data_IF_687701832843
#
_entry.id   IF_687701832843
#
_cell.length_a   1.000
_cell.length_b   1.000
_cell.length_c   1.000
_cell.angle_alpha   90.00
_cell.angle_beta   90.00
_cell.angle_gamma   90.00
#
_symmetry.space_group_name_H-M   'P 1'
#
loop_
_entity.id
_entity.type
_entity.pdbx_description
1 polymer ?
#
# COMPACT_ATOMS: atom_id res chain seq x y z
N UNK A 1 -10.16 -15.25 -2.58
CA UNK A 1 -11.84 -15.58 -3.45
C UNK A 1 -11.72 -16.24 -4.22
N UNK A 2 -10.68 -16.61 -5.51
CA UNK A 2 -10.74 -17.35 -6.70
C UNK A 2 -9.92 -18.63 -5.97
N UNK A 3 -9.02 -18.87 -5.59
CA UNK A 3 -8.24 -20.14 -5.23
C UNK A 3 -9.37 -20.93 -3.94
N UNK A 4 -10.07 -19.87 -3.11
CA UNK A 4 -10.99 -20.87 -2.60
C UNK A 4 -12.52 -21.18 -3.16
N UNK A 5 -12.83 -20.33 -4.16
CA UNK A 5 -13.92 -20.65 -5.11
C UNK A 5 -13.16 -22.13 -6.15
N UNK A 6 -12.40 -22.21 -6.30
CA UNK A 6 -11.72 -23.19 -7.24
C UNK A 6 -11.74 -24.73 -6.11
N UNK A 7 -11.02 -24.37 -5.03
CA UNK A 7 -11.28 -25.27 -4.06
C UNK A 7 -12.45 -26.34 -3.80
N UNK A 8 -13.61 -25.72 -4.29
CA UNK A 8 -14.66 -26.02 -4.24
C UNK A 8 -15.32 -27.16 -4.98
N UNK A 9 -14.28 -27.35 -6.31
CA UNK A 9 -14.26 -28.34 -7.33
C UNK A 9 -13.55 -29.14 -7.04
N UNK A 10 -12.66 -29.57 -6.18
CA UNK A 10 -11.71 -30.40 -5.67
C UNK A 10 -11.82 -31.07 -4.65
N UNK A 11 -11.80 -32.64 -4.59
CA UNK A 11 -12.10 -33.16 -3.70
C UNK A 11 -11.43 -32.86 -2.49
N UNK A 12 -12.03 -33.53 -1.21
CA UNK A 12 -11.83 -32.68 0.14
C UNK A 12 -10.64 -33.40 0.78
N UNK A 13 -9.66 -32.46 0.71
CA UNK A 13 -8.08 -33.05 1.80
C UNK A 13 -6.96 -31.60 1.83
N UNK A 14 -6.63 -31.12 2.51
CA UNK A 14 -5.77 -29.98 3.04
C UNK A 14 -4.72 -30.10 1.66
N UNK A 15 -4.34 -31.28 1.55
CA UNK A 15 -3.04 -31.41 0.70
C UNK A 15 -3.23 -30.78 -0.63
N UNK A 16 -4.84 -31.52 -1.38
CA UNK A 16 -4.91 -30.70 -2.59
C UNK A 16 -5.21 -29.34 -2.62
N UNK A 17 -5.66 -28.85 -1.90
CA UNK A 17 -5.78 -27.31 -1.31
C UNK A 17 -4.44 -26.66 -1.45
N UNK A 18 -3.52 -27.28 -0.53
CA UNK A 18 -2.32 -26.62 -0.44
C UNK A 18 -1.43 -26.87 -1.83
N UNK A 19 -1.50 -27.97 -2.48
CA UNK A 19 -0.94 -28.00 -3.78
C UNK A 19 -1.40 -27.06 -5.04
N UNK A 20 -2.91 -26.72 -5.04
CA UNK A 20 -3.88 -25.84 -5.86
C UNK A 20 -3.32 -24.68 -6.05
N UNK A 21 -3.17 -24.01 -4.31
CA UNK A 21 -2.09 -22.80 -3.30
C UNK A 21 -0.96 -22.69 -4.38
N UNK A 22 -0.26 -23.67 -3.74
CA UNK A 22 1.21 -23.91 -4.52
C UNK A 22 1.29 -23.56 -6.04
N UNK A 23 0.46 -24.63 -7.03
CA UNK A 23 0.47 -24.12 -8.37
C UNK A 23 0.52 -23.12 -8.70
N UNK A 24 -1.15 -23.01 -8.46
CA UNK A 24 -1.15 -21.61 -8.64
C UNK A 24 -0.85 -20.11 -8.65
N UNK A 25 -0.16 -20.45 -7.69
CA UNK A 25 0.73 -19.10 -7.17
C UNK A 25 2.24 -19.01 -8.11
N UNK A 26 2.35 -20.00 -9.08
CA UNK A 26 3.34 -20.27 -9.54
C UNK A 26 3.18 -20.05 -11.05
N UNK A 27 1.89 -20.70 -11.50
CA UNK A 27 1.24 -20.89 -12.81
C UNK A 27 0.73 -19.52 -13.16
N UNK A 28 0.21 -19.02 -12.60
CA UNK A 28 -0.93 -17.96 -12.32
C UNK A 28 0.31 -16.42 -13.08
N UNK A 29 1.52 -16.13 -12.43
CA UNK A 29 2.81 -15.25 -12.86
C UNK A 29 3.24 -15.98 -13.84
N UNK A 30 3.57 -17.23 -14.03
CA UNK A 30 3.84 -17.74 -15.58
C UNK A 30 3.15 -17.89 -16.90
N UNK A 31 2.12 -18.36 -16.47
CA UNK A 31 0.47 -17.58 -17.74
C UNK A 31 0.55 -16.32 -17.88
N UNK A 32 0.43 -15.48 -16.96
CA UNK A 32 0.59 -14.01 -17.28
C UNK A 32 1.72 -13.70 -18.16
N UNK A 33 2.88 -14.02 -17.62
CA UNK A 33 4.02 -13.60 -18.04
C UNK A 33 4.14 -13.37 -20.07
N UNK A 34 3.51 -13.92 -20.80
CA UNK A 34 3.81 -13.29 -21.94
C UNK A 34 2.24 -12.34 -22.60
N UNK A 35 1.57 -12.09 -21.61
CA UNK A 35 0.32 -11.51 -21.70
C UNK A 35 0.86 -9.90 -20.59
N UNK A 36 1.62 -9.60 -20.40
CA UNK A 36 2.83 -8.48 -19.33
C UNK A 36 2.98 -7.61 -21.15
N UNK A 37 1.96 -6.77 -20.80
CA UNK A 37 2.64 -5.55 -22.38
C UNK A 37 3.35 -4.72 -21.38
N UNK A 38 4.93 -4.89 -21.94
CA UNK A 38 5.64 -3.90 -20.85
C UNK A 38 5.27 -2.78 -22.11
N UNK A 39 4.97 -1.52 -21.44
CA UNK A 39 4.85 -0.51 -22.26
C UNK A 39 6.10 0.15 -22.12
N UNK A 40 6.91 0.33 -23.52
CA UNK A 40 7.88 1.11 -23.60
C UNK A 40 7.75 2.50 -23.43
N UNK A 41 8.98 2.87 -22.27
CA UNK A 41 8.71 4.33 -21.44
C UNK A 41 8.80 5.47 -22.33
N UNK A 42 7.75 6.33 -22.53
CA UNK A 42 8.13 7.59 -23.29
C UNK A 42 9.19 8.18 -22.11
N UNK A 43 10.32 8.61 -22.90
CA UNK A 43 10.89 9.49 -21.76
C UNK A 43 9.81 11.08 -21.64
N UNK A 44 10.04 11.07 -20.47
CA UNK A 44 9.12 12.45 -19.98
C UNK A 44 9.89 13.36 -20.30
N UNK A 45 9.63 14.59 -21.73
CA UNK A 45 10.57 15.50 -22.20
C UNK A 45 9.36 16.77 -21.30
N UNK A 46 10.01 17.10 -20.81
CA UNK A 46 9.49 18.45 -19.72
C UNK A 46 9.37 19.21 -21.07
N UNK A 47 8.23 20.14 -20.94
CA UNK A 47 7.82 21.29 -22.03
C UNK A 47 9.06 22.30 -21.22
N UNK A 48 9.81 22.89 -21.93
CA UNK A 48 10.53 24.12 -21.37
C UNK A 48 9.34 25.04 -20.81
N UNK A 49 8.59 25.65 -19.90
CA UNK A 49 8.21 26.84 -19.45
C UNK A 49 8.39 28.15 -20.03
N UNK A 50 8.03 28.15 -21.31
CA UNK A 50 8.44 29.18 -22.23
C UNK A 50 8.28 30.62 -21.37
N UNK A 51 8.90 31.15 -20.81
CA UNK A 51 8.77 32.71 -20.27
C UNK A 51 7.88 33.23 -20.24
N UNK A 52 6.85 33.40 -19.47
CA UNK A 52 6.15 34.52 -18.87
C UNK A 52 5.70 35.42 -20.38
N UNK A 53 4.67 34.77 -20.96
CA UNK A 53 3.74 35.88 -21.97
C UNK A 53 2.70 36.61 -20.41
N UNK A 54 2.92 37.35 -20.34
CA UNK A 54 2.39 38.37 -19.66
C UNK A 54 1.01 38.75 -20.84
N UNK A 55 0.23 37.88 -20.50
CA UNK A 55 -0.92 38.05 -20.95
C UNK A 55 -2.04 39.51 -20.77
N UNK A 56 -1.39 40.53 -21.65
CA UNK A 56 -2.27 41.75 -21.38
C UNK A 56 -4.02 41.52 -21.02
N UNK A 57 -4.34 41.37 -20.67
CA UNK A 57 -6.19 40.75 -20.33
C UNK A 57 -6.98 41.96 -21.53
N UNK A 58 -7.31 41.43 -22.12
CA UNK A 58 -8.39 42.66 -23.38
C UNK A 58 -9.43 42.41 -22.59
N UNK A 59 -9.60 43.45 -22.24
CA UNK A 59 -11.21 43.93 -21.24
C UNK A 59 -12.38 43.59 -22.38
N UNK A 60 -12.60 42.42 -22.28
CA UNK A 60 -14.49 42.92 -23.49
C UNK A 60 -15.08 43.19 -22.08
N UNK A 61 -15.95 44.38 -22.67
CA UNK A 61 -16.73 45.22 -22.60
C UNK A 61 -18.43 44.76 -22.79
N UNK A 62 -19.33 44.00 -21.96
CA UNK A 62 -20.48 44.07 -22.80
C UNK A 62 -21.06 42.90 -22.02
N UNK A 63 -22.31 42.77 -21.24
CA UNK A 63 -23.40 42.68 -20.60
C UNK A 63 -24.01 41.53 -21.71
N UNK A 64 -24.83 40.51 -20.99
CA UNK A 64 -25.71 39.68 -21.61
C UNK A 64 -27.04 40.84 -21.02
N UNK A 65 -27.93 40.64 -22.05
CA UNK A 65 -29.31 41.20 -21.66
C UNK A 65 -30.43 39.92 -22.43
N UNK A 66 -31.22 39.56 -21.54
CA UNK A 66 -31.99 38.65 -22.26
C UNK A 66 -32.79 39.00 -23.00
N UNK A 67 -33.83 38.53 -24.33
CA UNK A 67 -34.90 39.05 -25.00
C UNK A 67 -36.20 39.79 -23.83
N UNK A 68 -37.11 40.48 -24.49
CA UNK A 68 -38.65 40.25 -24.83
C UNK A 68 -38.86 40.63 -25.99
N UNK A 69 -39.80 40.11 -27.04
CA UNK A 69 -40.97 39.78 -27.22
C UNK A 69 -41.41 41.46 -28.39
N UNK A 70 -41.63 41.34 -29.72
CA UNK A 70 -42.72 41.86 -30.38
C UNK A 70 -42.38 43.69 -30.16
N UNK A 71 -42.22 44.35 -32.12
CA UNK A 71 -42.98 45.27 -32.11
C UNK A 71 -42.72 45.87 -33.65
N UNK A 72 -43.20 46.16 -34.76
CA UNK A 72 -42.89 46.41 -35.75
C UNK A 72 -42.52 48.43 -35.68
N UNK A 73 -41.22 48.85 -36.62
CA UNK A 73 -40.99 49.97 -37.04
C UNK A 73 -39.89 50.86 -37.35
N UNK A 74 -39.09 50.60 -38.44
CA UNK A 74 -37.86 51.07 -39.16
C UNK A 74 -36.79 51.92 -38.17
N UNK A 75 -35.76 52.50 -39.30
CA UNK A 75 -34.85 51.95 -40.44
C UNK A 75 -33.40 51.91 -39.97
N UNK A 76 -32.30 51.12 -40.66
CA UNK A 76 -31.30 51.30 -40.95
C UNK A 76 -30.82 52.90 -41.40
N UNK A 77 -29.42 53.30 -41.05
CA UNK A 77 -28.65 53.93 -42.25
C UNK A 77 -26.88 53.13 -41.98
N UNK A 78 -26.69 52.11 -42.29
CA UNK A 78 -26.00 52.39 -44.07
C UNK A 78 -24.93 53.71 -44.15
N UNK A 79 -23.91 53.54 -44.52
CA UNK A 79 -22.91 53.85 -45.16
C UNK A 79 -21.60 53.35 -44.78
N UNK A 80 -20.37 52.69 -45.94
CA UNK A 80 -20.56 52.91 -46.88
C UNK A 80 -19.65 52.17 -47.46
N UNK A 81 -19.88 51.33 -48.93
CA UNK A 81 -18.79 50.56 -49.42
C UNK A 81 -18.22 51.69 -50.54
N UNK A 82 -17.50 51.46 -51.61
CA UNK A 82 -16.60 50.16 -51.77
C UNK A 82 -15.32 49.97 -51.81
N UNK A 83 -14.91 48.38 -52.43
CA UNK A 83 -14.46 48.25 -53.35
C UNK A 83 -12.90 47.53 -53.67
N UNK A 84 -12.03 46.44 -53.94
CA UNK A 84 -12.55 45.86 -55.68
C UNK A 84 -12.04 44.35 -55.31
N UNK A 85 -12.61 43.22 -56.23
CA UNK A 85 -11.98 42.58 -57.16
C UNK A 85 -10.69 41.70 -56.54
N UNK A 86 -11.03 40.62 -56.87
CA UNK A 86 -11.36 38.80 -58.01
C UNK A 86 -10.57 37.78 -57.89
N UNK A 87 -11.45 36.61 -57.65
CA UNK A 87 -11.24 35.52 -58.89
C UNK A 87 -10.09 34.87 -57.82
N UNK A 88 -10.41 33.53 -57.45
CA UNK A 88 -10.76 32.15 -57.57
C UNK A 88 -9.80 31.92 -59.04
N UNK A 89 -9.53 30.52 -58.94
CA UNK A 89 -9.69 29.14 -58.02
C UNK A 89 -8.26 28.27 -58.10
N UNK A 90 -8.14 26.83 -57.23
CA UNK A 90 -7.90 25.75 -58.02
C UNK A 90 -7.98 24.78 -57.10
N UNK A 91 -8.88 23.81 -56.96
CA UNK A 91 -9.15 22.21 -56.41
C UNK A 91 -7.91 21.35 -56.90
N UNK A 92 -8.33 20.16 -56.12
CA UNK A 92 -8.54 19.70 -55.01
C UNK A 92 -8.18 18.51 -54.43
N UNK A 93 -8.54 17.56 -53.51
CA UNK A 93 -8.65 15.61 -53.18
C UNK A 93 -7.04 15.12 -52.18
N UNK A 94 -6.93 14.87 -51.29
CA UNK A 94 -7.98 13.56 -50.68
C UNK A 94 -8.36 13.43 -49.09
N UNK A 95 -9.71 12.96 -48.95
CA UNK A 95 -9.96 12.90 -47.54
C UNK A 95 -9.82 11.00 -47.49
N UNK A 96 -10.06 10.23 -46.22
CA UNK A 96 -11.13 11.10 -44.86
C UNK A 96 -10.16 10.55 -43.78
N UNK A 97 -11.22 11.03 -42.77
CA UNK A 97 -11.94 10.30 -41.55
C UNK A 97 -10.92 9.25 -40.63
N UNK A 98 -10.68 9.63 -38.88
CA UNK A 98 -12.41 9.87 -38.54
C UNK A 98 -11.50 10.03 -36.70
N UNK A 99 -11.38 11.03 -36.13
CA UNK A 99 -12.40 11.45 -34.45
C UNK A 99 -11.98 10.96 -33.38
N UNK A 100 -11.80 11.94 -33.20
CA UNK A 100 -11.92 12.87 -31.89
C UNK A 100 -12.78 12.04 -30.31
N UNK A 101 -12.09 11.75 -29.96
CA UNK A 101 -12.52 10.98 -28.17
C UNK A 101 -12.05 12.59 -27.19
N UNK A 102 -13.01 13.38 -27.08
CA UNK A 102 -13.30 14.26 -25.83
C UNK A 102 -14.25 13.47 -24.73
N UNK A 103 -13.83 12.97 -23.95
CA UNK A 103 -14.52 13.26 -22.89
C UNK A 103 -13.77 13.79 -21.83
N UNK A 104 -14.36 15.19 -21.13
CA UNK A 104 -14.08 15.58 -20.12
C UNK A 104 -15.18 15.86 -19.59
N UNK A 105 -15.43 15.49 -18.08
CA UNK A 105 -16.58 15.73 -17.02
C UNK A 105 -15.82 15.56 -15.57
N UNK A 106 -16.10 16.27 -15.19
CA UNK A 106 -15.66 16.98 -14.06
C UNK A 106 -16.14 18.29 -13.67
N UNK A 107 -17.62 18.43 -13.10
CA UNK A 107 -18.08 19.76 -12.94
C UNK A 107 -17.24 21.17 -11.97
N UNK A 108 -17.16 21.98 -12.41
CA UNK A 108 -16.98 23.28 -11.64
C UNK A 108 -17.52 23.15 -10.30
N UNK A 109 -16.90 23.84 -9.43
CA UNK A 109 -16.96 24.64 -7.87
C UNK A 109 -16.02 25.14 -7.53
N UNK A 110 -16.49 26.75 -8.09
CA UNK A 110 -15.42 27.54 -7.35
C UNK A 110 -16.45 28.08 -6.30
N UNK A 111 -14.93 28.58 -5.07
CA UNK A 111 -15.50 28.84 -4.19
C UNK A 111 -13.90 29.40 -3.41
N UNK A 112 -12.83 30.65 -3.44
CA UNK A 112 -12.12 30.78 -2.59
C UNK A 112 -11.20 30.13 -1.65
N UNK A 113 -10.43 30.15 -2.63
CA UNK A 113 -8.87 30.61 -1.59
C UNK A 113 -7.31 30.65 -2.28
N UNK A 114 -7.42 31.85 -2.62
CA UNK A 114 -5.99 32.80 -2.51
C UNK A 114 -4.93 32.81 -2.29
N UNK A 115 -5.10 32.23 -1.19
CA UNK A 115 -3.29 32.00 -0.13
C UNK A 115 -3.11 30.51 0.17
N UNK A 116 -3.02 29.77 -0.79
CA UNK A 116 -2.68 28.49 -0.69
C UNK A 116 -1.90 27.96 -1.72
N UNK A 117 -1.32 28.96 -2.45
CA UNK A 117 -1.02 27.89 -3.92
C UNK A 117 0.39 28.46 -3.67
N UNK A 118 1.26 28.87 -2.62
CA UNK A 118 2.42 29.07 -2.55
C UNK A 118 3.57 28.25 -2.05
N UNK A 119 2.82 27.24 -0.95
CA UNK A 119 3.44 25.87 -0.46
C UNK A 119 3.19 24.50 -1.14
N UNK A 120 2.15 24.41 -2.01
CA UNK A 120 1.81 23.39 -2.88
C UNK A 120 2.99 23.08 -3.54
N UNK A 121 3.77 23.98 -4.15
CA UNK A 121 4.83 23.70 -5.34
C UNK A 121 5.94 23.62 -4.45
N UNK A 122 6.40 23.08 -3.57
CA UNK A 122 7.34 23.19 -2.84
C UNK A 122 8.01 21.69 -2.46
N UNK A 123 7.16 20.74 -2.69
CA UNK A 123 7.53 19.45 -1.78
C UNK A 123 7.43 18.59 -3.28
N UNK A 124 6.56 18.61 -4.76
CA UNK A 124 6.84 18.40 -5.81
C UNK A 124 7.84 18.47 -6.25
N UNK A 125 9.03 19.30 -5.52
CA UNK A 125 10.13 19.33 -6.19
C UNK A 125 11.73 19.22 -5.15
N UNK A 126 10.89 18.22 -4.44
CA UNK A 126 11.68 17.54 -3.60
C UNK A 126 12.26 15.87 -4.09
N UNK A 127 11.43 15.37 -4.76
CA UNK A 127 12.30 13.66 -5.34
C UNK A 127 13.45 14.17 -6.35
N UNK A 128 14.37 14.16 -5.57
CA UNK A 128 15.89 13.55 -6.51
C UNK A 128 15.36 13.20 -7.47
N UNK A 129 16.02 14.57 -8.70
CA UNK A 129 16.01 13.80 -9.84
C UNK A 129 17.02 12.37 -10.25
N UNK A 130 16.43 11.20 -10.48
CA UNK A 130 17.03 10.02 -10.59
C UNK A 130 17.55 8.97 -9.72
N UNK A 131 16.71 8.64 -8.64
CA UNK A 131 16.82 7.62 -7.90
C UNK A 131 16.01 6.41 -9.14
N UNK A 132 16.46 5.91 -10.13
CA UNK A 132 16.34 4.41 -10.54
C UNK A 132 16.37 3.38 -10.10
N UNK A 133 17.28 2.99 -8.78
CA UNK A 133 17.73 1.70 -8.44
C UNK A 133 16.75 0.36 -8.17
N UNK A 134 17.44 -0.22 -9.22
CA UNK A 134 17.01 -1.91 -9.86
C UNK A 134 17.29 -2.69 -9.48
N UNK A 135 16.51 -4.06 -9.21
CA UNK A 135 16.88 -5.45 -8.87
C UNK A 135 18.07 -5.51 -7.67
N UNK A 136 18.81 -6.15 -8.27
CA UNK A 136 20.17 -6.55 -7.53
C UNK A 136 21.10 -5.04 -6.98
N UNK A 137 20.92 -4.37 -7.62
CA UNK A 137 21.89 -2.88 -7.55
C UNK A 137 21.04 -2.34 -5.98
N UNK A 138 20.18 -2.94 -5.23
CA UNK A 138 19.34 -2.60 -4.24
C UNK A 138 20.39 -3.14 -2.90
N UNK A 139 20.82 -4.66 -3.11
CA UNK A 139 21.74 -4.88 -2.41
C UNK A 139 23.06 -4.27 -1.90
N UNK A 140 23.81 -3.60 -2.20
CA UNK A 140 24.76 -2.65 -1.83
C UNK A 140 24.22 -1.90 -1.09
N UNK A 141 22.98 -1.39 -1.28
CA UNK A 141 22.93 -0.47 -0.12
C UNK A 141 22.09 -0.20 1.25
N UNK A 142 22.56 0.33 2.50
CA UNK A 142 21.85 0.23 3.56
C UNK A 142 20.50 0.27 4.22
N UNK A 143 19.97 1.17 3.01
CA UNK A 143 18.10 1.42 3.11
C UNK A 143 17.30 0.09 2.62
N UNK A 144 18.03 -0.60 1.91
CA UNK A 144 17.69 -1.46 1.02
C UNK A 144 17.92 -2.85 3.06
N UNK A 145 18.67 -2.86 3.17
CA UNK A 145 18.88 -3.86 4.42
C UNK A 145 17.91 -3.42 5.48
N UNK A 146 18.30 -2.14 5.89
CA UNK A 146 16.86 -1.54 6.75
C UNK A 146 15.65 -1.71 6.79
N UNK A 147 14.98 -1.67 5.52
CA UNK A 147 13.36 -2.10 4.90
C UNK A 147 13.72 -3.50 4.95
N UNK A 148 14.46 -4.28 4.61
CA UNK A 148 14.29 -5.80 4.60
C UNK A 148 14.15 -6.42 5.58
N UNK A 149 15.21 -6.32 6.26
CA UNK A 149 15.06 -6.43 7.78
C UNK A 149 13.67 -6.28 8.77
N UNK A 150 13.63 -4.70 8.52
CA UNK A 150 12.09 -4.67 9.45
C UNK A 150 10.84 -5.41 8.91
N UNK A 151 11.00 -5.24 7.34
CA UNK A 151 9.94 -6.48 6.81
C UNK A 151 9.84 -7.78 7.43
N UNK A 152 10.89 -8.37 7.11
CA UNK A 152 11.83 -9.62 7.13
C UNK A 152 10.39 -10.15 9.05
N UNK A 153 11.46 -9.12 10.02
CA UNK A 153 10.99 -8.94 11.51
C UNK A 153 9.74 -8.91 11.69
N UNK A 154 8.34 -8.19 11.16
CA UNK A 154 7.62 -7.53 11.53
C UNK A 154 6.45 -9.03 10.51
N UNK A 155 6.79 -9.34 9.43
CA UNK A 155 5.98 -9.86 8.68
C UNK A 155 6.44 -11.50 8.84
N UNK A 156 7.50 -11.89 9.79
CA UNK A 156 7.75 -13.37 10.67
C UNK A 156 7.04 -13.15 11.31
N UNK A 157 6.89 -12.54 12.41
CA UNK A 157 6.03 -12.51 13.28
C UNK A 157 4.41 -12.31 13.53
N UNK A 158 4.18 -11.56 12.00
CA UNK A 158 2.67 -11.89 11.76
C UNK A 158 2.52 -13.33 10.98
N UNK A 159 3.29 -13.75 10.18
CA UNK A 159 3.10 -15.32 9.59
C UNK A 159 3.45 -16.25 10.33
N UNK A 160 3.98 -16.27 11.51
CA UNK A 160 4.08 -17.39 12.57
C UNK A 160 2.78 -17.36 13.17
N UNK A 161 1.90 -16.11 13.54
CA UNK A 161 0.74 -16.31 14.26
C UNK A 161 -0.40 -16.63 13.30
N UNK A 162 -0.32 -15.98 11.76
CA UNK A 162 -1.41 -16.35 10.95
C UNK A 162 -1.10 -17.88 10.72
N UNK A 163 -0.02 -18.75 10.77
CA UNK A 163 -0.25 -20.07 9.92
C UNK A 163 -0.19 -21.20 11.21
N UNK A 164 -0.12 -20.66 12.54
CA UNK A 164 -0.27 -21.56 13.47
C UNK A 164 -1.33 -21.01 14.48
N UNK A 165 -2.25 -19.90 14.00
CA UNK A 165 -3.38 -19.72 14.64
C UNK A 165 -4.46 -21.08 14.96
N UNK A 166 -4.83 -21.81 13.61
CA UNK A 166 -5.19 -22.79 13.86
C UNK A 166 -4.97 -24.03 15.46
N UNK A 167 -3.67 -24.42 15.38
CA UNK A 167 -3.53 -25.01 16.44
C UNK A 167 -2.84 -24.02 17.66
N UNK A 168 -2.94 -23.08 17.74
CA UNK A 168 -3.66 -22.05 18.88
C UNK A 168 -5.27 -22.01 19.57
N UNK A 169 -5.96 -22.25 18.48
CA UNK A 169 -7.54 -22.60 18.65
C UNK A 169 -7.73 -23.55 19.07
N UNK A 170 -7.04 -25.34 18.36
CA UNK A 170 -7.27 -26.44 19.11
C UNK A 170 -6.80 -26.58 20.47
N UNK A 171 -5.54 -26.29 20.24
CA UNK A 171 -5.50 -26.23 21.80
C UNK A 171 -5.36 -25.72 22.75
N UNK A 172 -6.33 -24.73 22.39
CA UNK A 172 -7.23 -23.72 23.63
C UNK A 172 -9.06 -24.62 23.91
N UNK A 173 -8.96 -24.68 23.03
CA UNK A 173 -10.46 -25.37 22.36
C UNK A 173 -11.02 -26.93 23.27
N UNK A 174 -9.45 -27.55 23.25
CA UNK A 174 -9.68 -29.08 23.92
C UNK A 174 -9.32 -28.91 25.27
N UNK A 175 -8.31 -28.00 25.55
CA UNK A 175 -8.13 -27.75 27.03
C UNK A 175 -9.07 -27.47 27.96
N UNK A 176 -9.69 -26.35 27.10
CA UNK A 176 -11.34 -26.02 27.78
C UNK A 176 -13.05 -26.67 27.53
N UNK A 177 -12.72 -27.75 27.05
CA UNK A 177 -13.66 -28.34 26.99
C UNK A 177 -13.16 -29.79 26.16
N UNK A 178 -13.04 -30.89 27.10
CA UNK A 178 -12.31 -31.63 26.45
C UNK A 178 -13.87 -32.89 25.59
N UNK A 179 -14.74 -32.76 25.72
CA UNK A 179 -15.70 -32.76 24.45
C UNK A 179 -16.20 -32.54 23.50
N UNK A 180 -15.20 -31.37 23.04
CA UNK A 180 -15.07 -30.48 21.59
C UNK A 180 -15.06 -31.50 20.44
N UNK A 181 -15.86 -31.93 19.66
CA UNK A 181 -15.67 -32.30 18.42
C UNK A 181 -14.83 -31.92 17.46
N UNK A 182 -14.09 -32.29 16.47
CA UNK A 182 -13.00 -31.89 15.52
C UNK A 182 -13.80 -30.84 14.38
N UNK A 183 -15.03 -31.17 14.45
CA UNK A 183 -16.16 -30.35 13.43
C UNK A 183 -16.19 -28.65 13.87
N UNK A 184 -16.44 -28.69 15.14
CA UNK A 184 -16.58 -27.50 15.88
C UNK A 184 -15.04 -26.59 15.88
N UNK A 185 -13.94 -27.65 16.24
CA UNK A 185 -12.68 -26.99 16.17
C UNK A 185 -12.68 -25.99 14.60
N UNK A 186 -12.77 -27.19 13.74
CA UNK A 186 -12.51 -26.74 11.93
C UNK A 186 -13.27 -25.24 12.36
N UNK A 187 -14.41 -25.55 12.43
CA UNK A 187 -15.38 -24.19 11.96
C UNK A 187 -15.06 -22.93 13.21
N UNK A 188 -14.24 -23.41 13.89
CA UNK A 188 -13.69 -21.92 14.65
C UNK A 188 -12.15 -21.11 13.99
N UNK A 189 -11.34 -22.39 13.80
CA UNK A 189 -10.34 -22.34 13.06
C UNK A 189 -10.47 -21.47 11.69
N UNK A 190 -11.68 -21.64 11.02
CA UNK A 190 -12.09 -20.88 9.44
C UNK A 190 -12.31 -19.28 10.34
N UNK A 191 -13.38 -19.46 11.24
CA UNK A 191 -13.86 -18.15 11.79
C UNK A 191 -12.56 -17.24 12.26
N UNK A 192 -11.29 -17.58 13.02
CA UNK A 192 -10.56 -16.96 13.00
C UNK A 192 -9.11 -16.54 11.32
N UNK A 193 -9.63 -17.43 10.44
CA UNK A 193 -9.22 -17.06 9.40
C UNK A 193 -9.86 -15.71 8.49
N UNK A 194 -11.05 -15.73 8.51
CA UNK A 194 -12.23 -14.79 8.29
C UNK A 194 -11.84 -13.41 9.05
N UNK A 195 -11.49 -13.56 10.46
CA UNK A 195 -11.34 -12.25 11.07
C UNK A 195 -9.91 -11.81 10.68
N UNK A 196 -9.00 -12.69 10.66
CA UNK A 196 -7.41 -12.47 10.04
C UNK A 196 -7.89 -11.40 8.65
N UNK A 197 -8.39 -11.67 7.61
CA UNK A 197 -8.66 -11.65 6.59
C UNK A 197 -9.91 -10.20 6.16
N UNK A 198 -10.51 -10.24 7.34
CA UNK A 198 -11.15 -8.56 7.46
C UNK A 198 -10.40 -7.38 7.96
N UNK A 199 -9.67 -8.10 9.36
CA UNK A 199 -9.03 -6.89 9.88
C UNK A 199 -7.62 -6.66 8.99
N UNK A 200 -7.05 -7.21 8.13
CA UNK A 200 -6.12 -7.32 7.85
C UNK A 200 -6.23 -6.35 6.53
N UNK A 201 -7.83 -6.11 6.01
CA UNK A 201 -7.92 -5.25 4.83
C UNK A 201 -8.36 -4.12 5.56
N UNK A 202 -8.98 -4.08 6.76
CA UNK A 202 -9.31 -2.42 7.44
C UNK A 202 -7.52 -2.02 7.74
N UNK A 203 -7.04 -2.41 8.29
CA UNK A 203 -5.47 -2.74 8.37
C UNK A 203 -4.65 -1.48 7.16
N UNK A 204 -5.13 -2.58 5.62
CA UNK A 204 -4.25 -1.92 4.62
C UNK A 204 -5.40 -0.56 4.47
N UNK A 205 -6.21 -0.38 4.33
CA UNK A 205 -7.37 0.79 4.49
C UNK A 205 -6.87 1.88 5.11
N UNK A 206 -6.87 1.10 6.25
CA UNK A 206 -6.29 2.65 7.76
C UNK A 206 -4.97 3.21 7.58
N UNK A 207 -3.78 2.12 7.28
CA UNK A 207 -2.65 2.58 6.88
C UNK A 207 -2.25 3.61 5.32
N UNK A 208 -2.86 2.76 4.25
CA UNK A 208 -3.16 3.81 2.87
C UNK A 208 -3.54 5.08 3.01
N UNK A 209 -4.54 5.53 3.64
CA UNK A 209 -5.45 6.86 3.68
C UNK A 209 -4.63 7.01 4.68
N UNK A 210 -4.15 6.63 6.08
CA UNK A 210 -3.68 7.47 7.00
C UNK A 210 -1.98 7.51 7.19
N UNK A 211 -1.77 7.00 5.84
CA UNK A 211 -0.21 7.34 5.19
C UNK A 211 0.09 9.00 4.34
N UNK A 212 -1.18 8.47 3.69
CA UNK A 212 -1.40 9.83 2.57
C UNK A 212 -1.74 10.81 3.82
N UNK A 213 -2.63 11.13 4.46
CA UNK A 213 -3.15 12.38 5.55
C UNK A 213 -1.67 12.81 6.28
N UNK A 214 -1.09 11.19 6.87
CA UNK A 214 -0.33 11.75 7.94
C UNK A 214 1.13 12.63 6.68
N UNK A 215 1.34 12.24 5.84
CA UNK A 215 2.24 12.92 4.91
C UNK A 215 1.85 14.60 4.42
N UNK A 216 0.53 14.80 3.55
CA UNK A 216 0.24 15.80 3.30
C UNK A 216 -0.31 17.08 4.47
N UNK A 217 -0.85 16.29 5.63
CA UNK A 217 -1.32 17.15 6.60
C UNK A 217 -0.44 17.46 7.90
N UNK A 218 0.41 16.71 8.18
CA UNK A 218 1.09 16.57 9.50
C UNK A 218 2.30 16.61 9.18
N UNK A 219 2.82 16.54 7.57
CA UNK A 219 4.07 16.77 7.37
C UNK A 219 5.15 15.35 8.18
N UNK A 220 4.65 14.10 8.47
CA UNK A 220 5.68 13.28 8.92
C UNK A 220 5.47 12.09 8.16
N UNK A 221 7.06 11.84 8.32
CA UNK A 221 7.37 9.99 7.79
C UNK A 221 6.64 9.09 7.93
N UNK A 222 6.05 8.68 6.43
CA UNK A 222 5.41 7.14 6.46
C UNK A 222 5.71 6.32 7.57
N UNK A 223 6.99 6.45 8.38
CA UNK A 223 7.67 5.46 9.29
C UNK A 223 6.92 5.40 10.23
N UNK A 224 6.11 6.31 10.43
CA UNK A 224 5.56 6.51 11.74
C UNK A 224 3.87 5.61 11.54
N UNK A 225 3.54 5.17 10.22
CA UNK A 225 2.43 4.11 10.03
C UNK A 225 2.93 2.68 10.54
N UNK A 226 4.77 2.66 9.91
CA UNK A 226 5.05 1.30 10.18
C UNK A 226 5.28 0.76 11.72
N UNK A 227 5.42 1.80 12.49
CA UNK A 227 6.06 2.01 13.96
C UNK A 227 4.47 1.68 14.44
N UNK A 228 3.22 2.27 13.94
CA UNK A 228 1.99 1.92 14.65
C UNK A 228 2.01 1.03 14.51
N UNK A 229 2.11 -0.05 13.43
CA UNK A 229 2.03 -1.51 13.32
C UNK A 229 3.05 -2.29 13.98
N UNK A 230 4.36 -1.88 14.43
CA UNK A 230 4.75 -2.24 15.08
C UNK A 230 4.16 -2.19 16.30
N UNK A 231 4.01 -1.39 17.25
CA UNK A 231 3.05 -1.60 18.44
C UNK A 231 2.28 -2.24 18.64
N UNK A 232 0.95 -2.24 17.50
CA UNK A 232 0.27 -3.10 17.57
C UNK A 232 0.58 -4.43 17.68
N UNK A 233 1.79 -5.29 16.81
CA UNK A 233 2.59 -6.47 16.85
C UNK A 233 2.72 -6.53 18.70
N UNK A 234 3.36 -5.54 19.21
CA UNK A 234 3.71 -5.64 20.20
C UNK A 234 2.12 -6.36 21.23
N UNK A 235 1.54 -5.35 21.20
CA UNK A 235 -0.30 -5.94 21.86
C UNK A 235 -0.75 -7.41 21.76
N UNK A 236 -0.56 -7.69 20.42
CA UNK A 236 -0.98 -8.80 19.90
C UNK A 236 -0.11 -9.74 20.48
N UNK A 237 1.17 -9.70 20.18
CA UNK A 237 2.02 -10.73 21.06
C UNK A 237 2.33 -11.15 22.80
N UNK A 238 2.31 -9.56 23.33
CA UNK A 238 1.76 -10.30 24.67
C UNK A 238 0.14 -10.54 24.99
N UNK A 239 -0.75 -10.31 24.32
CA UNK A 239 -2.14 -10.65 24.24
C UNK A 239 -2.36 -12.50 23.93
N UNK A 240 -1.13 -12.97 22.96
CA UNK A 240 -0.60 -13.83 22.81
C UNK A 240 -0.15 -15.12 23.74
N UNK A 241 0.70 -14.12 24.30
CA UNK A 241 1.26 -14.92 26.14
C UNK A 241 0.24 -14.66 27.21
N UNK A 242 -0.62 -14.19 27.33
CA UNK A 242 -1.30 -14.30 27.64
C UNK A 242 -3.10 -14.88 27.83
N UNK A 243 -3.59 -15.25 26.94
CA UNK A 243 -4.80 -15.74 26.65
C UNK A 243 -4.65 -17.26 26.64
N UNK A 244 -5.78 -17.73 28.10
CA UNK A 244 -5.88 -19.29 28.36
C UNK A 244 -7.62 -19.14 28.14
N UNK A 245 -8.25 -18.62 27.59
CA UNK A 245 -9.35 -18.87 27.44
C UNK A 245 -9.62 -18.95 25.68
N UNK A 246 -10.47 -19.89 25.03
CA UNK A 246 -10.33 -19.69 23.66
C UNK A 246 -11.51 -18.75 22.89
N UNK A 247 -12.34 -18.19 23.75
CA UNK A 247 -12.93 -16.66 23.44
C UNK A 247 -12.10 -15.75 23.02
N UNK A 248 -10.96 -15.57 23.36
CA UNK A 248 -10.28 -14.11 23.70
C UNK A 248 -9.24 -14.10 22.53
N UNK A 249 -9.07 -15.29 21.68
CA UNK A 249 -8.37 -15.80 20.37
C UNK A 249 -8.22 -14.89 19.69
N UNK A 250 -10.52 -14.19 19.73
CA UNK A 250 -10.53 -13.60 18.26
C UNK A 250 -9.41 -12.15 18.59
N UNK A 251 -9.27 -11.83 19.68
CA UNK A 251 -8.09 -10.13 19.75
C UNK A 251 -7.20 -10.46 19.28
N UNK A 252 -6.10 -11.94 19.80
CA UNK A 252 -4.94 -12.01 18.81
C UNK A 252 -5.27 -11.81 17.12
N UNK A 253 -6.00 -12.78 16.82
CA UNK A 253 -6.48 -12.93 15.33
C UNK A 253 -6.95 -11.16 14.79
N UNK A 254 -7.32 -10.53 15.45
CA UNK A 254 -7.88 -9.28 15.25
C UNK A 254 -6.86 -8.28 14.94
N UNK A 255 -5.77 -8.13 16.11
CA UNK A 255 -4.99 -7.22 16.00
C UNK A 255 -3.30 -7.50 15.00
N UNK A 256 -3.58 -9.05 14.93
CA UNK A 256 -2.29 -9.35 14.26
C UNK A 256 -2.93 -9.02 13.21
N UNK A 257 -4.07 -9.64 12.60
CA UNK A 257 -4.74 -8.96 11.33
C UNK A 257 -4.81 -7.78 11.09
N UNK A 258 -4.86 -6.70 11.36
CA UNK A 258 -5.03 -5.67 11.66
C UNK A 258 -3.61 -5.21 11.20
N UNK A 259 -2.50 -5.18 12.56
CA UNK A 259 -0.99 -4.74 12.53
C UNK A 259 -0.29 -5.36 10.88
N UNK A 260 -0.49 -6.45 10.35
CA UNK A 260 -0.33 -7.69 9.02
C UNK A 260 -0.48 -6.27 7.85
N UNK A 261 -1.79 -5.93 8.11
CA UNK A 261 -2.69 -5.32 7.04
C UNK A 261 -1.87 -4.00 6.72
N UNK A 262 -1.75 -3.21 7.91
CA UNK A 262 -1.28 -2.06 7.87
C UNK A 262 0.28 -1.94 7.75
N UNK A 263 0.94 -3.04 7.68
CA UNK A 263 2.33 -3.37 7.25
C UNK A 263 2.36 -3.39 5.69
N UNK A 264 1.44 -4.06 5.47
CA UNK A 264 1.60 -4.63 3.77
C UNK A 264 1.02 -3.23 3.34
N UNK A 265 0.04 -2.45 3.27
CA UNK A 265 -0.78 -1.03 2.73
C UNK A 265 0.39 -0.61 2.66
N UNK A 266 1.34 0.46 3.92
CA UNK A 266 2.37 0.88 3.79
C UNK A 266 3.56 1.12 3.23
N UNK A 267 3.92 -0.16 3.19
CA UNK A 267 5.70 -0.61 2.78
C UNK A 267 5.70 -0.59 1.13
N UNK A 268 4.68 -0.76 0.54
CA UNK A 268 5.51 -0.56 -1.16
C UNK A 268 5.42 0.79 -1.36
N UNK A 269 4.58 1.97 -0.52
CA UNK A 269 4.80 3.21 -0.53
C UNK A 269 5.98 3.58 -0.17
N UNK A 270 6.93 3.28 0.98
CA UNK A 270 8.04 3.37 1.59
C UNK A 270 8.87 2.40 0.79
N UNK A 271 9.41 1.41 0.05
CA UNK A 271 10.06 1.20 -1.11
C UNK A 271 10.13 2.32 -2.32
N UNK A 272 8.86 2.55 -2.48
CA UNK A 272 8.82 3.69 -3.94
C UNK A 272 9.21 4.86 -3.38
N UNK A 273 9.34 5.64 -2.08
CA UNK A 273 10.14 6.43 -1.51
C UNK A 273 11.81 6.68 -1.71
N UNK A 274 11.61 5.32 -0.87
CA UNK A 274 13.04 5.01 -0.86
C UNK A 274 14.27 4.54 -2.30
N UNK A 275 13.75 4.13 -3.00
CA UNK A 275 14.26 3.05 -4.55
C UNK A 275 13.79 3.86 -6.07
N UNK A 276 12.58 4.89 -5.94
CA UNK A 276 11.94 5.62 -6.80
C UNK A 276 10.55 4.07 -7.67
N UNK A 277 10.02 4.69 -8.26
CA UNK A 277 8.94 4.40 -8.89
C UNK A 277 8.93 3.39 -9.82
N UNK A 278 9.85 3.57 -10.66
CA UNK A 278 10.31 3.20 -12.22
C UNK A 278 10.44 1.84 -11.79
N UNK A 279 11.23 1.13 -10.73
CA UNK A 279 11.07 -0.05 -10.66
C UNK A 279 10.11 -0.78 -9.24
N UNK A 280 9.28 -0.01 -8.87
CA UNK A 280 8.69 -0.60 -8.00
C UNK A 280 8.58 -1.93 -7.88
N UNK A 281 7.67 -2.75 -8.85
CA UNK A 281 7.44 -3.72 -9.00
C UNK A 281 8.62 -4.96 -8.57
N UNK A 282 9.71 -4.95 -9.15
CA UNK A 282 11.01 -5.51 -8.59
C UNK A 282 11.73 -5.18 -7.44
N UNK A 283 11.76 -4.33 -7.39
CA UNK A 283 11.96 -3.58 -5.53
C UNK A 283 11.07 -4.06 -4.47
N UNK A 284 9.74 -3.98 -5.23
CA UNK A 284 8.89 -4.70 -3.76
C UNK A 284 8.90 -6.37 -4.35
N UNK A 285 8.63 -6.94 -4.97
CA UNK A 285 8.92 -8.67 -5.48
C UNK A 285 10.47 -8.90 -4.78
N UNK A 286 11.80 -7.99 -4.62
CA UNK A 286 12.99 -8.47 -3.59
C UNK A 286 12.45 -8.46 -2.39
N UNK A 287 12.11 -7.40 -1.89
CA UNK A 287 11.62 -7.16 -0.71
C UNK A 287 10.98 -8.33 -0.09
N UNK A 288 9.95 -8.82 -0.91
CA UNK A 288 9.05 -9.91 -0.15
C UNK A 288 9.75 -10.95 0.06
N UNK A 289 10.84 -11.23 -0.76
CA UNK A 289 11.66 -12.63 -0.16
C UNK A 289 11.91 -12.62 1.53
N UNK A 290 12.16 -10.92 2.14
CA UNK A 290 12.54 -11.15 3.49
C UNK A 290 11.25 -12.12 3.85
N UNK A 291 9.74 -11.61 4.43
CA UNK A 291 9.11 -12.30 4.83
C UNK A 291 9.30 -14.43 4.54
N UNK A 292 9.78 -14.92 3.45
CA UNK A 292 10.15 -16.01 3.27
C UNK A 292 11.09 -16.92 4.35
N UNK A 293 12.18 -16.10 3.85
CA UNK A 293 12.93 -16.03 5.16
C UNK A 293 12.64 -16.48 6.60
N UNK A 294 12.28 -15.12 7.02
CA UNK A 294 11.67 -14.95 8.49
C UNK A 294 10.68 -15.53 8.68
N UNK A 295 9.67 -15.92 7.98
CA UNK A 295 8.55 -16.57 7.80
C UNK A 295 8.60 -17.70 8.36
N UNK A 296 10.00 -18.39 7.77
CA UNK A 296 10.19 -19.77 7.91
C UNK A 296 10.64 -20.63 9.01
N UNK A 297 11.77 -19.38 9.30
CA UNK A 297 12.49 -18.93 10.86
C UNK A 297 11.43 -18.98 12.08
N UNK A 298 10.43 -17.97 11.84
CA UNK A 298 9.28 -18.33 13.04
C UNK A 298 9.04 -19.40 13.53
N UNK A 299 7.96 -19.57 12.14
CA UNK A 299 7.06 -20.97 11.92
C UNK A 299 7.83 -22.29 12.22
N UNK A 300 8.85 -22.58 12.03
CA UNK A 300 10.03 -23.62 12.83
C UNK A 300 10.27 -23.61 13.97
N UNK A 301 10.54 -22.55 14.53
CA UNK A 301 10.82 -22.64 15.98
C UNK A 301 9.46 -22.34 16.49
N UNK A 302 8.10 -21.78 16.30
CA UNK A 302 6.43 -22.23 16.84
C UNK A 302 6.54 -23.78 17.04
N UNK A 303 6.81 -24.15 15.67
CA UNK A 303 6.83 -25.65 15.79
C UNK A 303 7.36 -26.75 16.35
N UNK A 304 8.54 -26.15 16.66
CA UNK A 304 9.76 -26.99 17.77
C UNK A 304 9.05 -26.79 19.31
N UNK A 305 8.61 -25.54 19.31
CA UNK A 305 8.40 -25.40 20.74
C UNK A 305 6.63 -25.99 20.88
N UNK A 306 5.84 -26.12 19.96
CA UNK A 306 4.60 -26.67 20.06
C UNK A 306 4.66 -28.12 20.05
N UNK A 307 5.39 -28.75 19.49
CA UNK A 307 5.65 -30.14 19.34
C UNK A 307 6.44 -30.97 20.38
N UNK A 308 7.20 -29.49 21.08
CA UNK A 308 7.75 -30.35 22.69
C UNK A 308 6.45 -30.45 23.60
N UNK A 309 5.14 -29.87 23.30
CA UNK A 309 4.76 -30.20 24.46
C UNK A 309 3.14 -30.79 23.99
N UNK A 310 3.27 -31.15 22.74
CA UNK A 310 2.43 -32.84 22.13
C UNK A 310 2.59 -33.44 22.77
N UNK A 311 1.54 -34.70 22.15
CA UNK A 311 1.68 -35.78 22.55
C UNK A 311 0.86 -36.25 21.06
N UNK A 312 1.49 -37.92 20.91
CA UNK A 312 0.75 -38.23 19.86
C UNK A 312 -0.30 -39.00 19.97
N UNK A 313 -1.45 -39.07 19.48
CA UNK A 313 -2.84 -39.48 19.58
C UNK A 313 -2.75 -40.80 18.65
N UNK A 314 -4.12 -41.46 19.25
CA UNK A 314 -4.27 -43.10 18.43
C UNK A 314 -4.09 -42.99 16.89
N UNK A 315 -4.50 -41.49 16.09
CA UNK A 315 -4.50 -41.69 14.91
C UNK A 315 -3.21 -41.42 14.25
N UNK A 316 -1.75 -40.74 15.35
CA UNK A 316 -1.01 -40.49 14.94
C UNK A 316 -0.52 -39.24 14.77
N UNK A 317 -1.44 -38.32 14.91
CA UNK A 317 -0.93 -36.99 14.82
C UNK A 317 -0.54 -36.73 16.01
N UNK A 318 0.19 -35.33 15.90
CA UNK A 318 0.75 -34.48 17.14
C UNK A 318 -0.30 -33.59 18.17
N UNK A 319 -0.66 -33.55 18.89
CA UNK A 319 -1.80 -32.90 19.85
C UNK A 319 -1.20 -32.42 21.59
N UNK A 320 -1.07 -31.18 21.02
CA UNK A 320 -1.17 -30.27 22.85
C UNK A 320 -2.15 -30.26 23.55
N UNK A 321 -2.35 -30.70 24.58
CA UNK A 321 -3.78 -30.75 25.66
C UNK A 321 -3.81 -29.69 26.44
N UNK A 322 -2.09 -29.20 26.68
CA UNK A 322 -2.37 -28.22 27.82
C UNK A 322 -2.31 -26.43 27.74
N UNK A 323 -2.84 -26.75 26.13
CA UNK A 323 -3.44 -25.13 26.21
C UNK A 323 -2.56 -24.46 25.80
N UNK A 324 -2.54 -23.03 26.64
CA UNK A 324 -2.13 -21.94 26.34
C UNK A 324 -0.52 -22.44 26.65
N UNK A 325 -0.21 -23.05 27.19
CA UNK A 325 1.50 -23.72 27.52
C UNK A 325 2.20 -24.14 26.24
N UNK A 326 1.37 -24.51 25.53
CA UNK A 326 1.72 -25.50 23.86
C UNK A 326 2.32 -24.11 23.29
N UNK A 327 1.81 -22.58 23.08
CA UNK A 327 2.29 -22.18 22.40
C UNK A 327 3.33 -20.79 23.21
N UNK A 328 2.85 -20.65 24.52
CA UNK A 328 3.05 -19.25 24.99
C UNK A 328 4.53 -18.92 24.86
N UNK A 329 5.27 -19.65 24.81
CA UNK A 329 6.60 -19.36 24.87
C UNK A 329 6.89 -19.10 23.71
N UNK A 330 6.73 -19.21 22.56
CA UNK A 330 6.71 -18.89 20.66
C UNK A 330 6.73 -17.39 20.93
N UNK A 331 5.03 -16.79 21.73
CA UNK A 331 4.96 -15.75 21.17
C UNK A 331 5.74 -15.00 22.59
N UNK A 332 6.31 -14.90 23.59
CA UNK A 332 7.52 -14.62 24.00
C UNK A 332 8.43 -13.95 23.48
N UNK A 333 8.80 -15.22 22.51
CA UNK A 333 10.87 -14.95 21.53
C UNK A 333 9.81 -13.96 20.33
N UNK A 334 8.48 -14.19 19.64
CA UNK A 334 8.12 -13.13 18.44
C UNK A 334 8.17 -11.48 19.61
N UNK A 335 7.44 -11.79 20.65
CA UNK A 335 7.54 -10.18 21.60
C UNK A 335 8.71 -9.83 21.97
N UNK A 336 10.18 -10.34 22.10
CA UNK A 336 10.64 -9.67 21.78
C UNK A 336 11.39 -9.36 20.96
N UNK A 337 11.40 -10.05 19.27
CA UNK A 337 11.48 -9.47 18.17
C UNK A 337 10.45 -8.81 17.51
N UNK A 338 9.14 -8.17 18.40
CA UNK A 338 8.49 -7.13 17.79
C UNK A 338 8.78 -5.72 18.42
N UNK A 339 9.90 -6.13 19.39
CA UNK A 339 10.36 -4.84 20.15
C UNK A 339 11.52 -4.36 19.64
N UNK A 340 12.51 -5.43 19.30
CA UNK A 340 13.12 -4.71 18.10
C UNK A 340 12.99 -4.44 17.10
N UNK A 341 11.80 -5.12 16.46
CA UNK A 341 11.27 -4.30 15.34
C UNK A 341 10.93 -2.87 15.21
N UNK A 342 10.26 -2.45 16.40
CA UNK A 342 9.50 -1.01 16.95
C UNK A 342 11.35 -0.30 16.98
N UNK A 343 11.83 -0.92 17.95
CA UNK A 343 13.03 -0.46 18.17
C UNK A 343 13.54 0.31 16.41
N UNK A 344 13.62 -0.58 15.76
CA UNK A 344 14.59 -0.32 14.42
C UNK A 344 13.50 0.47 13.33
N UNK A 345 11.81 1.17 13.52
CA UNK A 345 11.22 1.95 13.27
C UNK A 345 11.46 3.29 14.19
N UNK A 346 11.46 3.24 15.34
CA UNK A 346 11.62 4.15 16.27
C UNK A 346 13.56 4.65 15.55
N UNK A 347 14.24 4.23 15.38
CA UNK A 347 15.59 4.33 14.71
C UNK A 347 15.31 4.66 13.14
N UNK A 348 14.76 4.26 12.34
CA UNK A 348 14.42 5.09 11.27
C UNK A 348 13.93 6.16 11.24
N UNK A 349 12.78 6.67 11.88
CA UNK A 349 12.13 7.72 12.35
C UNK A 349 13.14 8.89 12.40
N UNK A 350 14.03 8.55 13.97
CA UNK A 350 14.95 9.51 14.36
C UNK A 350 15.53 9.86 13.55
N UNK A 351 16.64 8.72 12.52
CA UNK A 351 17.99 9.25 11.14
C UNK A 351 17.10 9.82 10.44
N UNK A 352 15.85 9.93 10.07
CA UNK A 352 15.37 11.01 8.77
C UNK A 352 14.83 11.73 9.65
N UNK A 353 14.47 12.27 10.94
CA UNK A 353 15.00 13.67 11.05
C UNK A 353 16.05 13.98 11.39
N UNK A 354 16.66 13.55 11.39
CA UNK A 354 18.36 14.32 11.55
C UNK A 354 18.53 14.77 10.36
N UNK A 355 18.55 13.93 9.42
CA UNK A 355 18.77 14.17 8.23
C UNK A 355 18.24 14.92 7.65
N UNK A 356 16.89 15.28 7.36
CA UNK A 356 15.92 16.50 7.68
C UNK A 356 16.61 17.81 7.81
N UNK A 357 16.87 17.43 9.44
CA UNK A 357 17.49 19.13 10.09
C UNK A 357 18.60 19.37 9.80
N UNK A 358 19.45 18.45 9.48
CA UNK A 358 21.03 18.95 8.61
C UNK A 358 20.67 19.60 7.52
N UNK A 359 20.13 19.28 6.81
CA UNK A 359 19.85 19.64 5.36
C UNK A 359 19.27 20.96 5.63
N UNK A 360 18.12 21.44 6.20
CA UNK A 360 17.68 22.46 6.63
C UNK A 360 18.78 23.62 7.40
N UNK A 361 19.32 23.14 7.88
CA UNK A 361 20.49 24.17 8.56
C UNK A 361 21.58 24.66 7.22
N UNK A 362 21.81 23.66 6.57
CA UNK A 362 22.86 23.72 5.29
C UNK A 362 22.49 25.11 4.20
N UNK A 363 20.87 24.94 3.66
CA UNK A 363 20.06 25.63 3.51
C UNK A 363 19.86 26.78 3.70
N UNK A 364 19.45 26.79 5.32
CA UNK A 364 19.64 28.10 5.58
C UNK A 364 21.21 28.80 6.00
N UNK A 365 22.32 28.50 6.16
CA UNK A 365 23.32 28.98 6.35
C UNK A 365 24.08 29.52 4.85
N UNK A 366 23.51 28.85 3.45
CA UNK A 366 23.66 29.02 2.32
C UNK A 366 22.94 30.42 1.99
N UNK A 367 21.48 30.68 2.44
CA UNK A 367 20.64 31.48 2.60
C UNK A 367 21.43 32.49 2.75
N UNK A 368 21.98 32.52 4.20
CA UNK A 368 22.43 33.93 4.96
C UNK A 368 23.70 34.49 4.35
N UNK A 369 24.47 33.36 3.36
CA UNK A 369 25.84 33.54 2.86
C UNK A 369 25.25 34.07 1.79
N UNK A 370 24.13 34.16 1.04
CA UNK A 370 23.83 34.72 -0.31
C UNK A 370 22.97 35.85 -0.52
N UNK A 371 23.19 36.55 0.94
CA UNK A 371 22.66 37.39 1.44
C UNK A 371 23.10 38.66 2.13
N UNK A 372 24.39 38.58 2.37
CA UNK A 372 25.39 38.67 3.15
C UNK A 372 26.50 39.10 2.01
#
# INVERSE_FOLDING_TARGET
MFFAAIALLIPAGTDNFLILLATGTVLLPLLAFPFLRIIPQHSYHHIPQQDRQVMHRTRSSGSHDFPPTEEPGAPQPTKKAPSSSRTVPQQPDTTPESGDEHSSLLSSSDVDDLEGSKHLGSDRNRESPHLDIRGFALLPLPEFWQLFSMLGLLTGIGLMTINNIGNDAQALWKHYDPSTTPEFIEKRQAMHVSILSFCSFAGRLTSGIGSDFLVSKLNRSRFWCLFASGVIFCVAQIAGTAISTPHLLVLLSGLTGFAYGMLFGVFPSLVAHCFGVHGLSQNWGTMTLAPVISGNIFNLLYGRIYDGHSIRNEAGDMECLQGRVCYSSAYWVTFVAAILGVGCCLWSIWHEYQVHRVRDTKEHAEHHERTA
#
